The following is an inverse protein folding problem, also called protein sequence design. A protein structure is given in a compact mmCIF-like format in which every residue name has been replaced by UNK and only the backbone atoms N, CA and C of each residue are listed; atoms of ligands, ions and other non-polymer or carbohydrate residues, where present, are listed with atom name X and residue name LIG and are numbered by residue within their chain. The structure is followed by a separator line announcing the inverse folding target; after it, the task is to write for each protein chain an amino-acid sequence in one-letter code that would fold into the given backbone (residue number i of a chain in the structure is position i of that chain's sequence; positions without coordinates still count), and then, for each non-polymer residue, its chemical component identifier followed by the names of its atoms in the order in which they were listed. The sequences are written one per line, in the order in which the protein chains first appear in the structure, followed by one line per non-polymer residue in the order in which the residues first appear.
data_IF_198458450384
#
_entry.id   IF_198458450384
#
_cell.length_a   1.000
_cell.length_b   1.000
_cell.length_c   1.000
_cell.angle_alpha   90.00
_cell.angle_beta   90.00
_cell.angle_gamma   90.00
#
_symmetry.space_group_name_H-M   'P 1'
#
loop_
_entity.id
_entity.type
_entity.pdbx_description
1 polymer ?
#
# COMPACT_ATOMS: atom_id res chain seq x y z
N UNK A 1 28.14 8.03 22.03
CA UNK A 1 28.12 6.58 21.32
C UNK A 1 26.77 6.25 20.54
N UNK A 2 26.67 5.88 19.34
CA UNK A 2 25.54 5.33 18.91
C UNK A 2 25.41 4.12 19.21
N UNK A 3 24.55 3.68 20.07
CA UNK A 3 24.97 2.06 19.66
C UNK A 3 24.05 1.03 19.00
N UNK A 4 24.10 -0.05 18.77
CA UNK A 4 23.45 -1.10 17.75
C UNK A 4 22.08 -1.09 18.00
N UNK A 5 21.59 -0.75 18.93
CA UNK A 5 19.83 -0.61 19.39
C UNK A 5 19.66 0.42 18.70
N UNK A 6 20.08 2.02 18.70
CA UNK A 6 19.33 3.23 18.35
C UNK A 6 19.88 2.82 16.72
N UNK A 7 20.62 2.04 15.98
CA UNK A 7 20.70 1.95 14.72
C UNK A 7 20.17 0.98 14.07
N UNK A 8 19.31 -0.19 14.89
CA UNK A 8 18.33 -0.81 14.39
C UNK A 8 17.19 -0.58 14.23
N UNK A 9 16.99 0.22 15.89
CA UNK A 9 15.14 1.57 15.32
C UNK A 9 15.61 2.21 14.10
N UNK A 10 16.37 2.70 14.56
CA UNK A 10 16.41 3.75 12.61
C UNK A 10 16.37 2.37 11.54
N UNK A 11 16.92 1.58 11.49
CA UNK A 11 16.43 1.21 9.91
C UNK A 11 14.87 0.61 9.89
N UNK A 12 14.58 -0.30 11.39
CA UNK A 12 13.21 -0.61 11.11
C UNK A 12 12.27 0.55 11.02
N UNK A 13 12.35 1.81 11.26
CA UNK A 13 11.56 2.67 11.01
C UNK A 13 11.47 3.38 9.38
N UNK A 14 12.63 2.79 9.18
CA UNK A 14 13.28 3.63 7.56
C UNK A 14 12.18 2.70 6.64
N UNK A 15 12.32 1.45 7.31
CA UNK A 15 11.15 0.56 6.13
C UNK A 15 9.86 0.29 6.21
N UNK A 16 9.70 0.53 7.71
CA UNK A 16 8.30 0.68 7.65
C UNK A 16 7.61 1.58 6.84
N UNK A 17 8.33 2.78 6.98
CA UNK A 17 7.67 3.88 6.21
C UNK A 17 8.13 3.49 4.77
N UNK A 18 8.97 3.17 4.56
CA UNK A 18 9.04 2.95 2.93
C UNK A 18 7.42 1.66 2.09
N UNK A 19 7.73 1.14 3.19
CA UNK A 19 6.58 0.08 3.00
C UNK A 19 5.33 1.21 2.55
N UNK A 20 4.86 1.97 3.21
CA UNK A 20 3.52 2.71 3.77
C UNK A 20 3.94 3.76 2.37
N UNK A 21 5.24 4.63 2.08
CA UNK A 21 5.42 5.31 1.12
C UNK A 21 5.14 4.85 -0.26
N UNK A 22 5.86 3.62 -0.33
CA UNK A 22 5.12 3.05 -1.66
C UNK A 22 3.84 2.52 -2.16
N UNK A 23 2.85 2.24 -0.70
CA UNK A 23 1.87 2.23 -1.33
C UNK A 23 1.06 3.50 -1.79
N UNK A 24 1.47 4.53 -1.15
CA UNK A 24 1.14 5.89 -1.10
C UNK A 24 1.46 6.46 -2.74
N UNK A 25 2.53 5.66 -3.19
CA UNK A 25 2.93 6.01 -4.79
C UNK A 25 2.02 5.19 -5.62
N UNK A 26 1.70 4.00 -5.10
CA UNK A 26 0.96 3.12 -5.86
C UNK A 26 -0.51 3.63 -6.19
N UNK A 27 -0.93 3.82 -5.08
CA UNK A 27 -2.63 4.29 -5.22
C UNK A 27 -2.54 5.58 -5.90
N UNK A 28 -1.53 7.00 -6.07
CA UNK A 28 -1.78 7.42 -6.59
C UNK A 28 -1.12 7.96 -7.89
N UNK A 29 -1.32 6.10 -8.57
CA UNK A 29 -0.80 6.26 -9.67
C UNK A 29 1.35 7.02 -10.92
N UNK A 30 1.55 6.89 -9.26
CA UNK A 30 3.27 7.45 -9.86
C UNK A 30 4.16 5.48 -10.09
N UNK A 31 3.80 5.57 -10.86
CA UNK A 31 4.39 4.35 -11.17
C UNK A 31 5.67 3.98 -11.20
N UNK A 32 6.40 4.91 -11.87
CA UNK A 32 7.85 4.44 -12.22
C UNK A 32 8.13 4.95 -10.70
N UNK A 33 8.01 5.66 -10.25
CA UNK A 33 8.47 6.01 -8.16
C UNK A 33 8.06 5.00 -8.00
N UNK A 34 7.12 4.20 -7.56
CA UNK A 34 6.48 3.52 -7.14
C UNK A 34 7.14 1.90 -7.28
N UNK A 35 7.15 1.79 -8.58
CA UNK A 35 8.51 0.43 -9.25
C UNK A 35 9.54 0.80 -8.88
N UNK A 36 10.48 1.78 -9.06
CA UNK A 36 11.99 2.34 -8.36
C UNK A 36 11.86 1.77 -7.18
N UNK A 37 11.39 2.18 -6.08
CA UNK A 37 11.06 2.43 -4.51
C UNK A 37 10.61 1.15 -4.33
N UNK A 38 9.60 0.03 -4.91
CA UNK A 38 9.94 -1.65 -4.74
C UNK A 38 11.41 -1.97 -4.68
N UNK A 39 11.70 -2.02 -5.82
CA UNK A 39 13.49 -2.72 -6.04
C UNK A 39 13.87 -2.24 -5.08
N UNK A 40 14.00 -0.51 -4.50
CA UNK A 40 15.40 -0.40 -3.95
C UNK A 40 15.13 -0.96 -2.45
N UNK A 41 13.64 -1.44 -1.87
CA UNK A 41 12.76 -1.56 -0.53
C UNK A 41 13.54 -3.08 -0.71
N UNK A 42 13.14 -3.53 -1.32
CA UNK A 42 14.08 -5.52 -1.85
C UNK A 42 15.50 -5.65 -1.82
N UNK A 43 15.85 -4.51 -2.21
CA UNK A 43 17.65 -4.38 -2.18
C UNK A 43 18.31 -4.22 -1.03
N UNK A 44 17.26 -3.65 0.02
CA UNK A 44 17.54 -3.36 1.49
C UNK A 44 17.36 -4.23 2.30
N UNK A 45 16.24 -5.15 1.89
CA UNK A 45 16.26 -6.36 2.82
C UNK A 45 14.67 -6.67 2.85
N UNK A 46 13.98 -5.83 2.58
CA UNK A 46 12.60 -5.33 3.21
C UNK A 46 12.20 -6.44 2.70
N UNK A 47 10.89 -7.35 3.42
CA UNK A 47 10.53 -8.72 3.00
C UNK A 47 8.85 -8.89 1.62
N UNK A 48 8.79 -9.09 0.77
CA UNK A 48 8.04 -8.88 0.33
C UNK A 48 6.64 -9.16 0.88
N UNK A 49 6.44 -10.11 1.90
CA UNK A 49 5.04 -9.94 2.67
C UNK A 49 5.03 -8.54 3.29
N UNK A 50 5.91 -7.97 3.59
CA UNK A 50 5.47 -6.47 4.55
C UNK A 50 4.79 -5.20 3.42
N UNK A 51 5.76 -5.11 2.21
CA UNK A 51 5.35 -4.90 1.12
C UNK A 51 3.60 -4.60 0.69
N UNK A 52 3.52 -6.33 0.47
CA UNK A 52 2.02 -6.30 0.41
C UNK A 52 1.05 -5.94 1.04
N UNK A 53 1.38 -6.23 2.60
CA UNK A 53 0.28 -6.28 3.68
C UNK A 53 -0.03 -4.71 3.49
N UNK A 54 1.17 -3.87 3.11
CA UNK A 54 0.92 -2.03 3.20
C UNK A 54 0.22 -1.49 1.88
N UNK A 55 0.41 -2.81 1.08
CA UNK A 55 -0.64 -2.29 -0.35
C UNK A 55 -1.97 -2.68 0.10
N UNK A 56 -1.88 -3.78 0.49
CA UNK A 56 -3.42 -4.80 0.52
C UNK A 56 -3.99 -3.39 1.42
N UNK A 57 -3.34 -2.75 2.58
CA UNK A 57 -3.96 -2.55 3.55
C UNK A 57 -4.66 -0.60 2.79
N UNK A 58 -3.59 -0.16 1.72
CA UNK A 58 -4.47 0.84 1.12
C UNK A 58 -5.08 0.85 0.15
N UNK A 59 -5.13 -0.62 -0.58
CA UNK A 59 -6.72 -0.71 -1.15
C UNK A 59 -7.61 -1.11 -0.96
N UNK A 60 -7.23 -1.33 0.40
CA UNK A 60 -8.58 -1.69 1.27
C UNK A 60 -9.11 -0.79 2.05
N UNK A 61 -8.40 0.25 2.19
CA UNK A 61 -8.86 1.04 2.71
C UNK A 61 -9.81 2.53 1.48
N UNK A 62 -9.10 2.14 0.38
CA UNK A 62 -9.39 2.93 -1.21
C UNK A 62 -11.26 2.16 -0.98
N UNK A 63 -11.31 0.91 -1.03
CA UNK A 63 -12.26 0.38 -1.42
C UNK A 63 -13.62 0.81 -0.81
N UNK A 64 -13.15 0.55 0.94
CA UNK A 64 -14.13 1.35 2.02
C UNK A 64 -14.50 2.51 1.63
N UNK A 65 -13.90 3.63 1.23
CA UNK A 65 -14.24 5.17 1.18
C UNK A 65 -14.54 5.45 -0.28
N UNK A 66 -14.37 4.31 -1.26
CA UNK A 66 -14.77 4.76 -2.85
C UNK A 66 -16.14 5.48 -2.80
N UNK A 67 -17.30 4.60 -2.03
CA UNK A 67 -18.63 5.16 -2.18
C UNK A 67 -19.09 5.90 -1.13
N UNK A 68 -18.50 6.42 -0.14
CA UNK A 68 -18.31 6.99 0.85
C UNK A 68 -18.96 8.57 0.27
N UNK A 69 -19.81 9.31 1.22
CA UNK A 69 -20.69 10.68 0.72
C UNK A 69 -20.36 10.97 2.08
N UNK A 70 -19.16 11.48 3.23
CA UNK A 70 -19.21 12.01 4.61
C UNK A 70 -18.61 13.40 4.54
N UNK A 71 -18.92 14.10 5.33
CA UNK A 71 -17.96 14.74 5.87
C UNK A 71 -17.90 14.88 7.27
N UNK A 72 -18.13 14.05 8.12
CA UNK A 72 -18.25 13.66 9.76
C UNK A 72 -17.18 12.34 9.61
N UNK A 73 -15.54 12.92 9.57
CA UNK A 73 -14.65 11.76 9.44
C UNK A 73 -14.81 11.23 10.98
N UNK A 74 -14.97 11.85 11.85
CA UNK A 74 -14.78 11.25 13.02
C UNK A 74 -16.12 10.27 13.22
N UNK A 75 -17.00 10.26 13.10
CA UNK A 75 -18.02 9.32 12.61
C UNK A 75 -17.38 8.04 12.00
N UNK A 76 -17.10 8.08 10.74
CA UNK A 76 -16.36 7.72 9.48
C UNK A 76 -15.62 6.81 9.83
N UNK A 77 -14.50 7.37 10.98
CA UNK A 77 -13.29 6.74 11.63
C UNK A 77 -13.64 5.53 12.09
N UNK A 78 -14.41 5.63 13.03
CA UNK A 78 -14.86 4.72 13.82
C UNK A 78 -15.55 2.92 12.80
N UNK A 79 -16.49 3.49 12.16
CA UNK A 79 -16.56 2.67 11.34
C UNK A 79 -15.77 1.68 10.54
N UNK A 80 -14.74 2.66 9.94
CA UNK A 80 -13.64 2.13 8.69
C UNK A 80 -12.36 1.85 9.57
N UNK A 81 -12.20 1.79 10.68
CA UNK A 81 -10.63 1.49 11.44
C UNK A 81 -9.73 2.16 11.01
N UNK A 82 -10.15 3.73 10.73
CA UNK A 82 -9.11 4.13 11.05
C UNK A 82 -8.80 5.92 11.38
N UNK A 83 -7.60 6.60 11.92
CA UNK A 83 -7.86 7.92 12.33
C UNK A 83 -8.79 8.90 11.55
N UNK A 84 -9.39 9.54 11.73
CA UNK A 84 -10.04 10.72 11.03
C UNK A 84 -9.57 11.33 10.20
N UNK A 85 -8.35 12.08 10.06
CA UNK A 85 -6.96 12.32 9.33
C UNK A 85 -6.60 11.81 8.10
N UNK A 86 -6.39 10.29 8.69
CA UNK A 86 -6.62 8.96 7.59
C UNK A 86 -7.44 9.17 6.55
N UNK A 87 -8.61 9.01 7.29
CA UNK A 87 -9.94 8.43 6.24
C UNK A 87 -10.16 9.66 5.49
N UNK A 88 -9.79 10.73 5.35
CA UNK A 88 -10.23 12.30 4.80
C UNK A 88 -9.03 12.40 3.75
N UNK A 89 -7.37 11.76 4.63
CA UNK A 89 -6.94 11.77 3.34
C UNK A 89 -7.32 10.28 2.04
N UNK A 90 -7.52 9.57 2.59
CA UNK A 90 -7.79 8.10 1.84
C UNK A 90 -8.61 8.46 0.51
N UNK A 91 -10.27 9.41 1.85
CA UNK A 91 -10.93 9.38 0.51
C UNK A 91 -10.72 10.26 -0.52
N UNK A 92 -10.15 11.15 -0.56
CA UNK A 92 -9.35 12.45 -1.03
C UNK A 92 -8.97 11.48 -2.85
N UNK A 93 -8.28 10.21 -2.06
CA UNK A 93 -7.73 9.83 -3.37
C UNK A 93 -8.67 8.51 -3.84
N UNK A 94 -9.36 7.94 -3.15
CA UNK A 94 -10.52 7.35 -3.67
C UNK A 94 -11.09 8.02 -4.69
N UNK A 95 -11.31 8.75 -4.56
CA UNK A 95 -12.23 10.08 -5.33
C UNK A 95 -11.69 9.83 -6.72
N UNK A 96 -10.64 9.65 -6.91
CA UNK A 96 -9.74 9.52 -8.44
C UNK A 96 -9.51 8.66 -8.78
N UNK A 97 -10.24 7.16 -8.28
CA UNK A 97 -10.59 6.34 -8.92
C UNK A 97 -11.47 5.57 -9.37
N UNK A 98 -11.96 4.89 -10.04
CA UNK A 98 -12.97 4.51 -11.02
C UNK A 98 -12.82 2.82 -10.19
N UNK A 99 -14.46 3.00 -9.97
CA UNK A 99 -15.39 1.78 -9.39
C UNK A 99 -14.94 0.48 -9.70
N UNK A 100 -14.38 0.24 -11.42
CA UNK A 100 -13.69 -0.75 -11.86
C UNK A 100 -12.35 -0.91 -11.06
N UNK A 101 -11.84 -0.05 -11.47
CA UNK A 101 -10.26 0.16 -10.95
C UNK A 101 -10.32 -0.75 -9.41
N UNK A 102 -10.82 -0.08 -8.55
CA UNK A 102 -11.22 -0.55 -7.47
C UNK A 102 -11.48 -2.35 -7.12
N UNK A 103 -12.30 -2.49 -8.22
CA UNK A 103 -12.45 -4.00 -7.91
C UNK A 103 -11.58 -4.90 -8.26
N UNK A 104 -10.70 -4.14 -9.16
CA UNK A 104 -9.86 -5.12 -9.99
C UNK A 104 -8.13 -4.96 -9.20
N UNK A 105 -8.19 -4.10 -8.45
CA UNK A 105 -7.40 -3.80 -7.28
C UNK A 105 -7.44 -4.88 -6.56
N UNK A 106 -8.91 -4.91 -6.01
CA UNK A 106 -9.49 -6.10 -4.92
C UNK A 106 -9.07 -7.82 -4.78
N UNK A 107 -9.26 -7.69 -6.10
CA UNK A 107 -9.22 -9.19 -6.79
C UNK A 107 -7.05 -9.63 -6.98
N UNK A 108 -6.60 -8.94 -7.30
CA UNK A 108 -4.77 -8.48 -7.37
C UNK A 108 -4.65 -8.47 -5.81
N UNK A 109 -4.96 -8.25 -4.86
CA UNK A 109 -4.41 -7.65 -3.44
C UNK A 109 -4.87 -9.40 -3.16
N UNK A 110 -6.29 -10.25 -3.52
CA UNK A 110 -6.42 -11.45 -2.88
C UNK A 110 -4.77 -12.07 -3.71
N UNK A 111 -4.83 -11.67 -4.71
CA UNK A 111 -3.93 -13.06 -5.37
C UNK A 111 -2.35 -13.27 -5.27
N UNK A 112 -2.06 -11.69 -4.72
CA UNK A 112 -0.88 -11.16 -4.77
C UNK A 112 -0.37 -12.05 -2.51
N UNK A 113 -1.64 -12.27 -2.04
CA UNK A 113 -1.09 -12.92 -0.58
C UNK A 113 -0.86 -13.60 -0.75
N UNK A 114 -1.37 -14.76 -2.35
CA UNK A 114 -1.17 -16.17 -1.81
C UNK A 114 0.38 -16.09 -2.58
N UNK A 115 1.39 -15.12 -3.49
CA UNK A 115 2.28 -15.38 -4.34
C UNK A 115 2.87 -15.00 -3.80
N UNK A 116 2.97 -13.96 -2.93
CA UNK A 116 3.94 -13.63 -2.08
C UNK A 116 4.10 -14.52 -1.15
N UNK A 117 3.64 -15.49 -0.58
CA UNK A 117 3.81 -16.65 0.77
C UNK A 117 4.21 -17.71 -0.47
N UNK A 118 4.72 -17.83 -1.57
CA UNK A 118 5.58 -18.64 -2.45
C UNK A 118 4.53 -19.84 -3.08
N UNK A 119 3.40 -19.38 -3.32
CA UNK A 119 2.20 -20.04 -3.95
C UNK A 119 2.47 -19.15 -6.05
N UNK A 120 3.13 -19.81 -6.41
CA UNK A 120 3.00 -19.41 -7.39
C UNK A 120 4.26 -18.71 -8.35
N UNK A 121 5.53 -18.42 -7.78
CA UNK A 121 6.32 -18.30 -8.47
C UNK A 121 7.61 -17.46 -7.44
N UNK A 122 8.11 -16.30 -7.89
CA UNK A 122 8.94 -15.43 -7.36
C UNK A 122 8.37 -14.26 -6.66
N UNK A 123 8.57 -14.52 -4.89
CA UNK A 123 7.46 -13.54 -4.44
C UNK A 123 8.34 -11.55 -4.57
N UNK A 124 9.21 -11.69 -4.88
CA UNK A 124 10.08 -10.21 -5.59
C UNK A 124 9.07 -9.46 -6.48
N UNK A 125 9.25 -10.88 -7.73
CA UNK A 125 8.57 -10.33 -8.93
C UNK A 125 6.66 -9.88 -8.71
N UNK A 126 6.33 -10.85 -7.80
CA UNK A 126 5.03 -10.45 -7.25
C UNK A 126 4.62 -9.34 -7.23
N UNK A 127 5.29 -8.87 -5.72
CA UNK A 127 5.09 -7.98 -5.52
C UNK A 127 5.38 -6.45 -6.51
N UNK A 128 6.12 -6.62 -7.00
CA UNK A 128 7.03 -5.70 -8.16
C UNK A 128 5.97 -5.22 -8.97
N UNK A 129 5.76 -6.42 -9.54
CA UNK A 129 4.48 -6.29 -10.74
C UNK A 129 2.81 -6.39 -10.29
N UNK A 130 2.49 -6.29 -8.68
CA UNK A 130 1.40 -5.93 -8.13
C UNK A 130 1.60 -4.04 -7.84
N UNK A 131 2.71 -3.93 -7.52
CA UNK A 131 2.55 -2.35 -7.48
C UNK A 131 2.56 -1.33 -8.73
N UNK A 132 3.10 -1.79 -9.52
CA UNK A 132 3.14 -1.47 -11.14
C UNK A 132 1.33 -1.95 -11.62
N UNK A 133 0.74 -2.70 -11.32
CA UNK A 133 -0.45 -2.57 -12.07
C UNK A 133 -1.45 -1.64 -10.93
N UNK A 134 -1.49 -1.30 -9.80
CA UNK A 134 -2.25 -0.90 -8.67
C UNK A 134 -1.89 0.47 -9.06
N UNK A 135 -0.49 0.94 -9.51
CA UNK A 135 -0.27 2.19 -10.17
C UNK A 135 -0.78 2.72 -11.68
N UNK A 136 -0.92 1.64 -12.36
CA UNK A 136 -2.13 1.73 -13.55
C UNK A 136 -2.78 1.43 -13.52
N UNK A 137 -4.16 1.05 -12.63
CA UNK A 137 -5.40 1.52 -12.21
C UNK A 137 -5.60 2.80 -11.75
N UNK A 138 -4.88 3.04 -10.68
CA UNK A 138 -5.07 4.49 -10.15
C UNK A 138 -4.72 5.41 -11.45
N UNK A 139 -4.44 5.38 -12.49
CA UNK A 139 -4.03 6.02 -13.51
C UNK A 139 -3.62 7.38 -13.28
#
# INVERSE_FOLDING_TARGET
DVTVAAVRAYHEGVAEVSGFDIADLAVTGQTARAVASTRRALQLGMHPVALATALSMKVAGIARLYSTRTTNWNAMAGSVGMPPWLAEKTSKVARRWSGDAVSQAVILMADLDAEVKGQGGDPHYAIENAVRRVSELAG
#
